data_IF_648413043370
#
_entry.id   IF_648413043370
#
_cell.length_a   1.000
_cell.length_b   1.000
_cell.length_c   1.000
_cell.angle_alpha   90.00
_cell.angle_beta   90.00
_cell.angle_gamma   90.00
#
_symmetry.space_group_name_H-M   'P 1'
#
loop_
_entity.id
_entity.type
_entity.pdbx_description
1 polymer ?
#
# COMPACT_ATOMS: atom_id res chain seq x y z
N UNK A 1 10.82 -33.24 2.79
CA UNK A 1 10.81 -32.10 1.86
C UNK A 1 9.71 -31.54 1.62
N UNK A 2 9.32 -29.91 2.75
CA UNK A 2 9.85 -28.84 2.73
C UNK A 2 9.88 -28.81 4.12
N UNK A 3 10.24 -27.86 5.07
CA UNK A 3 9.93 -27.71 6.39
C UNK A 3 9.89 -26.15 5.84
N UNK A 4 8.25 -25.86 6.45
CA UNK A 4 7.90 -24.06 6.44
C UNK A 4 7.89 -23.92 7.54
N UNK A 5 9.79 -23.83 8.16
CA UNK A 5 9.78 -23.65 9.05
C UNK A 5 9.68 -21.47 9.12
N UNK A 6 8.63 -21.42 10.13
CA UNK A 6 8.71 -20.03 10.59
C UNK A 6 8.00 -18.94 9.60
N UNK A 7 6.31 -18.98 9.63
CA UNK A 7 5.70 -17.87 9.39
C UNK A 7 5.23 -17.70 10.92
N UNK A 8 6.33 -16.50 11.38
CA UNK A 8 5.97 -16.03 12.71
C UNK A 8 4.42 -15.35 12.73
N UNK A 9 3.32 -15.33 14.01
CA UNK A 9 2.37 -15.07 13.75
C UNK A 9 2.27 -13.36 14.23
N UNK A 10 1.36 -12.63 13.47
CA UNK A 10 1.19 -11.25 13.68
C UNK A 10 1.60 -10.51 15.24
N UNK A 11 1.62 -11.26 16.15
CA UNK A 11 1.98 -11.27 17.39
C UNK A 11 3.47 -11.18 17.54
N UNK A 12 4.15 -12.21 16.83
CA UNK A 12 5.57 -12.29 17.42
C UNK A 12 6.36 -11.42 16.11
N UNK A 13 5.84 -10.56 14.72
CA UNK A 13 6.33 -9.71 14.24
C UNK A 13 6.25 -8.26 14.97
N UNK A 14 4.76 -8.17 15.55
CA UNK A 14 4.85 -7.15 16.20
C UNK A 14 6.15 -6.98 17.77
N UNK A 15 6.12 -7.88 18.04
CA UNK A 15 7.13 -8.40 19.33
C UNK A 15 8.49 -8.01 19.31
N UNK A 16 8.78 -8.49 17.47
CA UNK A 16 9.84 -8.25 17.06
C UNK A 16 10.03 -6.89 16.77
N UNK A 17 9.22 -5.97 16.09
CA UNK A 17 9.54 -4.94 15.83
C UNK A 17 9.87 -3.85 17.34
N UNK A 18 9.00 -4.02 18.21
CA UNK A 18 9.10 -3.36 19.28
C UNK A 18 10.30 -3.73 19.95
N UNK A 19 11.11 -4.81 19.76
CA UNK A 19 12.40 -5.22 20.23
C UNK A 19 13.66 -4.25 19.51
N UNK A 20 13.51 -3.70 18.53
CA UNK A 20 14.16 -2.92 17.77
C UNK A 20 14.89 -1.69 18.32
N UNK A 21 16.20 -1.54 18.11
CA UNK A 21 16.81 -0.55 18.66
C UNK A 21 16.61 0.85 17.74
N UNK A 22 16.73 2.03 18.14
CA UNK A 22 15.83 3.10 17.96
C UNK A 22 16.66 3.29 16.41
N UNK A 23 18.06 3.33 15.55
CA UNK A 23 18.87 2.86 14.64
C UNK A 23 18.08 1.71 13.76
N UNK A 24 17.91 1.06 13.79
CA UNK A 24 17.27 -0.59 13.08
C UNK A 24 15.61 -0.20 13.00
N UNK A 25 14.90 0.32 13.91
CA UNK A 25 13.59 1.05 13.83
C UNK A 25 13.40 1.95 12.92
N UNK A 26 14.59 2.83 13.02
CA UNK A 26 14.63 3.77 11.76
C UNK A 26 14.75 3.01 10.12
N UNK A 27 15.65 2.45 10.28
CA UNK A 27 15.71 1.38 8.58
C UNK A 27 14.76 0.64 8.60
N UNK A 28 13.85 0.15 9.67
CA UNK A 28 13.16 -0.76 9.37
C UNK A 28 11.69 0.40 8.61
N UNK A 29 11.47 1.34 9.22
CA UNK A 29 10.42 2.31 8.71
C UNK A 29 10.58 3.05 7.21
N UNK A 30 11.83 3.23 6.83
CA UNK A 30 12.09 3.56 5.48
C UNK A 30 12.26 2.61 4.76
N UNK A 31 12.74 1.17 5.01
CA UNK A 31 12.18 0.09 3.69
C UNK A 31 10.73 -0.67 4.11
N UNK A 32 10.21 -0.25 5.00
CA UNK A 32 8.80 -0.85 5.04
C UNK A 32 7.50 -0.02 4.27
N UNK A 33 8.03 1.54 4.32
CA UNK A 33 7.23 2.07 3.31
C UNK A 33 7.03 1.93 1.99
N UNK A 34 8.70 1.63 1.64
CA UNK A 34 9.14 1.10 0.04
C UNK A 34 8.24 -0.09 -0.56
N UNK A 35 7.96 -1.46 0.69
CA UNK A 35 7.52 -2.69 0.57
C UNK A 35 6.19 -1.78 0.81
N UNK A 36 5.65 -2.03 1.61
CA UNK A 36 3.93 -1.09 1.20
C UNK A 36 3.64 -0.33 0.03
N UNK A 37 4.29 0.99 -0.24
CA UNK A 37 4.01 1.25 -1.63
C UNK A 37 3.87 0.47 -2.85
N UNK A 38 5.10 -0.48 -2.66
CA UNK A 38 5.29 -1.74 -3.72
C UNK A 38 3.92 -2.40 -3.69
N UNK A 39 3.30 -2.98 -2.88
CA UNK A 39 2.11 -3.59 -2.59
C UNK A 39 0.40 -2.56 -3.45
N UNK A 40 0.84 -1.66 -2.39
CA UNK A 40 -0.15 -0.95 -3.13
C UNK A 40 -0.31 -0.53 -4.22
N UNK A 41 1.04 -0.07 -5.13
CA UNK A 41 0.78 0.06 -6.74
C UNK A 41 0.43 -1.39 -7.48
N UNK A 42 0.51 -2.22 -6.78
CA UNK A 42 0.01 -3.80 -7.22
C UNK A 42 -1.01 -3.50 -7.73
N UNK A 43 -1.76 -3.31 -5.65
CA UNK A 43 -3.07 -3.38 -5.65
C UNK A 43 -4.27 -2.44 -6.64
N UNK A 44 -3.43 -1.32 -6.93
CA UNK A 44 -3.68 -0.24 -8.00
C UNK A 44 -3.98 -0.69 -9.22
N UNK A 45 -2.62 -1.63 -9.34
CA UNK A 45 -3.05 -1.46 -10.72
C UNK A 45 -3.97 -2.75 -11.39
N UNK A 46 -3.99 -3.73 -10.26
CA UNK A 46 -5.29 -5.04 -10.17
C UNK A 46 -6.93 -3.99 -10.21
N UNK A 47 -7.14 -2.81 -9.20
CA UNK A 47 -8.26 -2.27 -9.31
C UNK A 47 -8.28 -1.55 -10.63
N UNK A 48 -7.81 -0.83 -11.06
CA UNK A 48 -7.40 -0.50 -12.50
C UNK A 48 -8.21 -1.31 -13.68
N UNK A 49 -7.44 -2.61 -13.45
CA UNK A 49 -7.50 -3.22 -14.44
C UNK A 49 -9.41 -4.01 -14.37
N UNK A 50 -9.29 -3.96 -13.02
CA UNK A 50 -10.61 -4.50 -12.80
C UNK A 50 -12.09 -3.81 -12.96
N UNK A 51 -11.74 -2.38 -13.40
CA UNK A 51 -11.95 -1.19 -13.92
C UNK A 51 -13.11 -0.65 -12.59
N UNK A 52 -12.83 -1.00 -11.60
CA UNK A 52 -13.32 -0.75 -9.81
C UNK A 52 -13.43 1.35 -9.82
N UNK A 53 -12.05 1.61 -10.26
CA UNK A 53 -12.16 2.73 -10.37
C UNK A 53 -12.62 3.68 -11.66
N UNK A 54 -13.58 2.94 -12.34
CA UNK A 54 -14.06 4.13 -13.51
C UNK A 54 -14.85 4.55 -13.23
N UNK A 55 -16.23 4.40 -12.45
CA UNK A 55 -16.71 5.72 -12.08
C UNK A 55 -16.23 6.63 -11.71
N UNK A 56 -14.92 6.65 -11.23
CA UNK A 56 -14.20 8.24 -10.68
C UNK A 56 -13.75 8.77 -11.84
N UNK A 57 -13.23 7.39 -12.79
CA UNK A 57 -12.85 8.51 -14.53
C UNK A 57 -13.73 9.19 -14.67
N UNK A 58 -15.16 8.73 -15.10
CA UNK A 58 -16.86 8.99 -15.15
C UNK A 58 -16.61 10.13 -15.35
N UNK A 59 -16.76 10.77 -13.22
CA UNK A 59 -17.11 11.40 -13.02
C UNK A 59 -16.14 12.42 -13.12
N UNK A 60 -14.67 12.38 -12.91
CA UNK A 60 -14.17 13.53 -13.29
C UNK A 60 -14.23 14.36 -14.82
N UNK A 61 -14.32 13.15 -15.46
CA UNK A 61 -14.65 13.36 -17.12
C UNK A 61 -16.37 14.25 -17.13
N UNK A 62 -17.00 14.17 -16.01
CA UNK A 62 -18.08 15.21 -15.97
C UNK A 62 -18.06 15.81 -15.43
N UNK A 63 -16.92 16.33 -14.31
CA UNK A 63 -16.70 17.80 -14.15
C UNK A 63 -16.00 18.68 -14.66
N UNK A 64 -15.41 18.23 -15.70
CA UNK A 64 -14.69 18.70 -16.49
C UNK A 64 -15.28 19.56 -17.92
N UNK A 65 -16.29 18.75 -18.03
CA UNK A 65 -17.74 19.09 -19.05
C UNK A 65 -18.48 20.19 -18.16
N UNK A 66 -18.55 20.19 -17.20
CA UNK A 66 -19.63 21.38 -15.91
C UNK A 66 -19.02 22.39 -15.75
N UNK A 67 -17.23 22.37 -16.38
CA UNK A 67 -16.51 23.71 -15.78
C UNK A 67 -16.13 23.69 -14.09
N UNK A 68 -16.95 22.56 -13.35
CA UNK A 68 -16.68 22.20 -11.94
C UNK A 68 -15.31 21.81 -11.90
N UNK A 69 -14.10 21.63 -12.50
CA UNK A 69 -13.02 21.52 -11.99
C UNK A 69 -12.48 22.74 -11.02
N UNK A 70 -11.32 22.65 -10.00
CA UNK A 70 -11.16 23.24 -9.34
C UNK A 70 -9.06 22.80 -9.19
N UNK A 71 -8.79 24.18 -9.29
CA UNK A 71 -7.10 24.14 -9.07
C UNK A 71 -6.80 23.31 -7.72
N UNK A 72 -5.53 22.75 -8.02
CA UNK A 72 -5.10 21.80 -6.66
C UNK A 72 -4.46 22.88 -5.59
#
# INVERSE_FOLDING_TARGET
MTKFEHMKNLEEIELAVRQLSAEELAAFRIWFAEFDAELWDRQFEEDVAAGKLNHLAERARQHLREENCTDL
#
